data_IF_079904063068
#
_entry.id   IF_079904063068
#
_cell.length_a   1.000
_cell.length_b   1.000
_cell.length_c   1.000
_cell.angle_alpha   90.00
_cell.angle_beta   90.00
_cell.angle_gamma   90.00
#
_symmetry.space_group_name_H-M   'P 1'
#
loop_
_entity.id
_entity.type
_entity.pdbx_description
1 polymer ?
#
# COMPACT_ATOMS: atom_id res chain seq x y z
N UNK A 1 -15.27 22.21 -7.47
CA UNK A 1 -14.80 20.97 -7.52
C UNK A 1 -15.39 19.91 -6.90
N UNK A 2 -16.09 18.93 -7.57
CA UNK A 2 -16.42 17.39 -7.01
C UNK A 2 -15.37 17.15 -6.13
N UNK A 3 -15.82 16.41 -4.69
CA UNK A 3 -15.20 15.75 -3.78
C UNK A 3 -16.44 14.80 -3.05
N UNK A 4 -15.63 13.90 -2.52
CA UNK A 4 -16.17 13.40 -1.75
C UNK A 4 -15.63 13.96 -0.13
N UNK A 5 -16.86 14.20 0.79
CA UNK A 5 -16.83 15.38 2.19
C UNK A 5 -17.78 14.56 2.93
N UNK A 6 -16.79 14.22 4.29
CA UNK A 6 -17.42 13.48 5.27
C UNK A 6 -17.52 14.82 6.59
N UNK A 7 -18.42 14.79 6.85
CA UNK A 7 -18.97 15.67 8.24
C UNK A 7 -18.96 15.08 8.93
N UNK A 8 -19.27 13.78 9.76
CA UNK A 8 -19.37 13.09 10.41
C UNK A 8 -18.35 11.75 10.45
N UNK A 9 -17.67 11.20 11.57
CA UNK A 9 -17.26 9.71 11.25
C UNK A 9 -18.02 9.08 11.58
N UNK A 10 -18.26 7.44 10.43
CA UNK A 10 -19.06 6.48 10.84
C UNK A 10 -18.94 5.65 9.36
N UNK A 11 -20.08 4.81 9.65
CA UNK A 11 -20.08 4.24 8.44
C UNK A 11 -19.99 4.52 7.16
N UNK A 12 -19.57 3.94 5.99
CA UNK A 12 -19.12 4.32 4.76
C UNK A 12 -20.72 5.52 4.00
N UNK A 13 -22.04 5.61 4.71
CA UNK A 13 -22.70 6.43 3.93
C UNK A 13 -22.43 7.80 4.64
N UNK A 14 -21.81 7.80 5.34
CA UNK A 14 -20.97 9.38 5.62
C UNK A 14 -20.39 10.38 4.56
N UNK A 15 -20.02 9.50 3.71
CA UNK A 15 -19.38 9.91 2.34
C UNK A 15 -20.35 10.53 1.25
N UNK A 16 -20.43 11.47 1.28
CA UNK A 16 -21.38 12.26 0.50
C UNK A 16 -20.06 13.34 -0.77
N UNK A 17 -21.11 12.81 -1.90
CA UNK A 17 -19.82 13.75 -2.99
C UNK A 17 -20.68 14.93 -3.14
N UNK A 18 -20.30 16.34 -3.01
CA UNK A 18 -19.87 17.49 -2.92
C UNK A 18 -19.81 18.23 -3.89
N UNK A 19 -20.09 19.60 -3.91
CA UNK A 19 -19.62 20.74 -4.67
C UNK A 19 -18.70 21.46 -3.93
N UNK A 20 -17.50 21.65 -4.10
CA UNK A 20 -16.38 22.60 -3.18
C UNK A 20 -15.78 23.45 -3.78
N UNK A 21 -15.11 24.35 -2.78
CA UNK A 21 -14.14 25.24 -3.48
C UNK A 21 -12.92 24.42 -3.51
N UNK A 22 -12.78 25.03 -4.96
CA UNK A 22 -11.05 24.42 -5.50
C UNK A 22 -10.02 25.45 -4.09
N UNK A 23 -9.12 24.14 -4.33
CA UNK A 23 -8.11 24.19 -3.12
C UNK A 23 -6.71 25.09 -4.20
N UNK A 24 -6.22 26.08 -3.35
CA UNK A 24 -4.91 26.52 -4.08
C UNK A 24 -3.54 26.38 -3.38
N UNK A 25 -3.00 26.24 -4.29
CA UNK A 25 -1.45 25.69 -3.94
C UNK A 25 -0.55 26.46 -3.61
N UNK A 26 0.03 26.43 -2.06
CA UNK A 26 0.68 27.23 -1.69
C UNK A 26 2.62 27.55 -2.37
N UNK A 27 3.44 28.23 -1.67
CA UNK A 27 4.92 28.45 -2.37
C UNK A 27 5.51 27.19 -2.88
N UNK A 28 5.27 26.02 -2.22
CA UNK A 28 6.18 24.69 -2.45
C UNK A 28 5.23 23.26 -2.85
N UNK A 29 3.90 24.20 -2.78
CA UNK A 29 2.93 23.22 -3.08
C UNK A 29 2.73 23.08 -4.78
N UNK A 30 2.19 21.68 -5.41
CA UNK A 30 1.66 21.07 -6.49
C UNK A 30 -0.07 21.03 -6.56
N UNK A 31 -0.44 21.75 -7.26
CA UNK A 31 -1.93 21.22 -7.61
C UNK A 31 -1.91 20.31 -8.73
N UNK A 32 -2.80 19.16 -8.19
CA UNK A 32 -2.63 17.84 -9.76
C UNK A 32 -4.33 17.90 -9.88
N UNK A 33 -4.74 17.98 -10.80
CA UNK A 33 -5.91 17.52 -11.58
C UNK A 33 -5.81 16.27 -11.64
N UNK A 34 -6.55 15.49 -10.33
CA UNK A 34 -6.81 14.23 -10.15
C UNK A 34 -7.80 13.46 -11.13
N UNK A 35 -6.72 11.72 -11.81
CA UNK A 35 -7.33 11.22 -12.73
C UNK A 35 -7.65 9.77 -12.35
N UNK A 36 -7.21 9.65 -11.20
CA UNK A 36 -7.60 8.33 -10.26
C UNK A 36 -6.81 8.55 -8.78
N UNK A 37 -7.60 7.64 -7.95
CA UNK A 37 -7.29 8.39 -6.30
C UNK A 37 -7.36 6.78 -6.03
N UNK A 38 -6.62 5.86 -5.00
CA UNK A 38 -6.45 5.07 -4.95
C UNK A 38 -7.44 4.73 -3.27
N UNK A 39 -7.78 3.39 -3.01
CA UNK A 39 -8.02 3.39 -1.35
C UNK A 39 -7.55 2.58 -0.98
N UNK A 40 -7.39 2.62 0.60
CA UNK A 40 -6.85 2.07 1.35
C UNK A 40 -7.66 1.73 2.37
N UNK A 41 -6.82 0.44 3.18
CA UNK A 41 -8.12 -0.11 4.40
C UNK A 41 -7.94 1.17 5.43
N UNK A 42 -6.71 2.18 5.74
CA UNK A 42 -6.59 2.66 6.48
C UNK A 42 -7.55 4.39 6.16
N UNK A 43 -7.67 4.37 4.74
CA UNK A 43 -9.13 5.35 4.58
C UNK A 43 -10.32 4.81 5.07
N UNK A 44 -10.59 3.22 5.63
CA UNK A 44 -11.83 3.17 6.23
C UNK A 44 -11.67 3.49 7.79
N UNK A 45 -10.69 3.38 8.19
CA UNK A 45 -10.37 3.28 9.44
C UNK A 45 -10.60 4.97 10.02
N UNK A 46 -10.10 6.05 9.35
CA UNK A 46 -9.86 7.31 9.22
C UNK A 46 -11.32 7.64 9.48
N UNK A 47 -12.01 6.97 8.05
CA UNK A 47 -13.49 7.51 8.03
C UNK A 47 -14.15 6.99 9.20
N UNK A 48 -14.00 6.04 9.37
CA UNK A 48 -14.89 5.43 10.90
C UNK A 48 -14.27 6.27 12.38
N UNK A 49 -13.29 6.79 12.23
CA UNK A 49 -13.30 7.75 13.56
C UNK A 49 -11.80 6.83 14.48
N UNK A 50 -11.77 5.58 14.05
CA UNK A 50 -10.99 4.65 14.82
C UNK A 50 -9.58 4.82 14.62
N UNK A 51 -8.70 5.52 13.93
CA UNK A 51 -7.81 5.91 13.65
C UNK A 51 -7.30 7.33 13.90
N UNK A 52 -6.28 8.08 12.54
CA UNK A 52 -6.15 9.28 12.71
C UNK A 52 -7.37 10.11 12.52
N UNK A 53 -7.72 11.09 13.35
CA UNK A 53 -9.13 12.14 13.05
C UNK A 53 -8.81 13.40 12.39
N UNK A 54 -8.98 13.82 11.49
CA UNK A 54 -8.94 14.98 10.50
C UNK A 54 -9.35 15.91 10.79
N UNK A 55 -10.01 17.07 10.97
CA UNK A 55 -10.80 18.44 11.36
C UNK A 55 -12.37 17.82 10.25
N UNK A 56 -13.49 17.62 10.83
CA UNK A 56 -14.12 17.84 9.97
C UNK A 56 -14.73 19.12 9.19
N UNK A 57 -15.63 19.47 8.52
CA UNK A 57 -15.51 18.77 7.46
C UNK A 57 -14.08 18.36 7.13
N UNK A 58 -14.16 17.32 5.76
CA UNK A 58 -12.58 16.44 5.43
C UNK A 58 -12.97 15.49 4.53
N UNK A 59 -12.23 16.46 3.33
CA UNK A 59 -11.74 15.43 1.74
C UNK A 59 -11.00 14.22 2.08
N UNK A 60 -11.66 12.48 2.39
CA UNK A 60 -10.93 11.57 2.38
C UNK A 60 -10.09 11.12 1.00
N UNK A 61 -9.17 10.17 1.30
CA UNK A 61 -8.44 9.67 -0.08
C UNK A 61 -6.85 10.09 0.74
N UNK A 62 -5.67 9.41 0.19
CA UNK A 62 -4.44 9.84 0.47
C UNK A 62 -3.34 9.93 -1.00
N UNK A 63 -4.27 8.50 -1.53
CA UNK A 63 -2.88 8.28 -3.14
C UNK A 63 -3.91 8.96 -4.12
N UNK A 64 -3.19 9.48 -4.75
CA UNK A 64 -3.38 10.24 -6.51
C UNK A 64 -2.16 10.15 -7.19
N UNK A 65 -2.95 9.79 -8.19
CA UNK A 65 -2.37 9.92 -9.92
C UNK A 65 -3.31 10.80 -10.74
N UNK A 66 -2.60 11.76 -11.36
CA UNK A 66 -2.81 12.99 -12.57
C UNK A 66 -2.46 13.74 -12.92
N UNK A 67 -2.39 14.87 -13.46
CA UNK A 67 -1.58 15.54 -14.32
C UNK A 67 -1.32 17.24 -13.14
N UNK A 68 -0.49 17.66 -12.93
CA UNK A 68 -0.13 18.85 -12.72
C UNK A 68 -0.84 19.68 -13.63
N UNK A 69 -1.70 20.77 -12.45
CA UNK A 69 -3.05 21.67 -12.93
C UNK A 69 -2.05 23.14 -12.96
N UNK A 70 -1.35 23.42 -11.87
CA UNK A 70 -0.70 24.25 -11.40
C UNK A 70 0.45 24.07 -9.80
N UNK A 71 1.43 25.06 -10.14
CA UNK A 71 2.83 24.75 -9.42
C UNK A 71 2.94 26.25 -8.39
N UNK A 72 3.37 25.81 -7.23
CA UNK A 72 4.05 27.35 -6.55
C UNK A 72 4.80 27.79 -6.93
N UNK A 73 5.11 28.91 -6.14
CA UNK A 73 6.76 29.79 -6.57
C UNK A 73 8.13 29.29 -6.78
N UNK A 74 7.76 28.18 -5.13
CA UNK A 74 9.00 27.64 -4.88
C UNK A 74 9.28 26.24 -5.29
N UNK A 75 7.92 25.66 -6.20
CA UNK A 75 8.10 24.20 -6.91
C UNK A 75 9.56 24.33 -7.71
N UNK A 76 10.28 23.18 -7.43
CA UNK A 76 11.27 22.81 -8.82
C UNK A 76 10.86 21.10 -9.10
N UNK A 77 11.46 21.15 -10.24
CA UNK A 77 10.97 20.29 -10.94
C UNK A 77 10.10 19.18 -11.67
N UNK A 78 8.68 20.30 -11.30
CA UNK A 78 7.65 19.87 -11.86
C UNK A 78 6.45 21.57 -12.90
N UNK A 79 6.28 21.10 -13.42
CA UNK A 79 5.10 22.13 -13.82
C UNK A 79 4.14 21.45 -14.47
N UNK A 80 3.06 22.68 -14.87
CA UNK A 80 1.80 21.83 -15.72
C UNK A 80 2.05 21.33 -16.77
N UNK A 81 1.16 20.25 -16.84
CA UNK A 81 0.71 19.67 -18.15
C UNK A 81 1.83 17.81 -17.58
N UNK A 82 2.22 18.48 -16.49
CA UNK A 82 3.58 16.73 -16.72
C UNK A 82 2.22 15.70 -15.81
N UNK A 83 2.92 14.24 -15.73
CA UNK A 83 2.27 13.10 -15.34
C UNK A 83 2.77 12.73 -14.07
N UNK A 84 1.84 12.64 -12.80
CA UNK A 84 2.50 12.67 -11.69
C UNK A 84 1.32 10.97 -10.85
N UNK A 85 2.27 11.17 -10.15
CA UNK A 85 1.40 10.70 -8.56
C UNK A 85 2.01 10.28 -7.28
N UNK A 86 1.20 10.43 -5.97
CA UNK A 86 1.69 10.98 -5.20
C UNK A 86 0.72 10.36 -3.73
N UNK A 87 1.11 11.08 -2.52
CA UNK A 87 0.33 10.52 -1.77
C UNK A 87 0.59 11.16 -0.52
N UNK A 88 -0.34 11.34 0.43
CA UNK A 88 -1.17 12.35 1.43
C UNK A 88 -0.60 11.34 2.83
N UNK A 89 -0.70 12.02 3.86
CA UNK A 89 -0.84 11.45 5.24
C UNK A 89 -2.43 10.76 5.45
N UNK A 90 -2.71 10.44 6.57
CA UNK A 90 -4.29 10.39 7.04
C UNK A 90 -4.95 12.09 7.57
N UNK A 91 -3.98 12.45 7.85
CA UNK A 91 -4.34 13.48 8.47
C UNK A 91 -4.63 14.90 7.26
N UNK A 92 -3.75 14.61 5.87
CA UNK A 92 -3.70 15.46 5.22
C UNK A 92 -5.22 15.64 4.29
N UNK A 93 -5.58 14.45 4.31
CA UNK A 93 -6.44 13.35 2.86
C UNK A 93 -6.60 14.51 2.00
N UNK A 94 -7.45 14.26 1.11
CA UNK A 94 -8.29 15.17 0.11
C UNK A 94 -8.19 14.95 -1.35
N UNK A 95 -7.50 13.23 -1.65
CA UNK A 95 -7.02 12.54 -2.84
C UNK A 95 -8.83 12.25 -3.32
N UNK A 96 -9.71 11.81 -2.79
CA UNK A 96 -11.20 11.82 -3.43
C UNK A 96 -11.61 13.08 -3.53
N UNK A 97 -11.18 14.02 -4.51
CA UNK A 97 -11.39 15.13 -5.38
C UNK A 97 -10.92 15.30 -6.48
N UNK A 98 -11.97 15.83 -7.62
CA UNK A 98 -11.14 16.46 -9.20
C UNK A 98 -9.88 17.11 -8.67
N UNK A 99 -9.49 17.82 -7.76
CA UNK A 99 -7.83 18.29 -7.49
C UNK A 99 -7.66 18.23 -6.07
N UNK A 100 -6.48 17.76 -6.26
CA UNK A 100 -5.51 17.70 -4.96
C UNK A 100 -4.50 18.57 -4.58
N UNK A 101 -3.91 19.30 -3.63
CA UNK A 101 -2.67 19.93 -3.20
C UNK A 101 -2.12 19.07 -2.50
N UNK A 102 -0.39 18.69 -2.73
CA UNK A 102 0.39 18.40 -2.11
C UNK A 102 1.84 19.32 -2.06
N UNK A 103 2.65 19.35 -1.11
CA UNK A 103 3.85 19.55 -1.23
C UNK A 103 4.76 18.94 -2.14
N UNK A 104 5.69 19.05 -2.87
CA UNK A 104 6.30 18.97 -3.63
C UNK A 104 7.19 17.72 -3.81
N UNK A 105 7.43 17.86 -2.24
CA UNK A 105 8.13 16.55 -1.64
C UNK A 105 7.75 15.15 -2.09
N UNK A 106 6.39 15.21 -1.99
CA UNK A 106 5.33 13.98 -1.98
C UNK A 106 4.85 13.74 -2.84
N UNK A 107 5.02 14.64 -4.58
CA UNK A 107 4.79 14.59 -5.73
C UNK A 107 6.20 14.25 -6.57
N UNK A 108 5.45 12.64 -7.18
CA UNK A 108 6.74 12.05 -8.10
C UNK A 108 6.28 12.29 -9.16
N UNK A 109 6.99 12.57 -10.35
CA UNK A 109 6.78 12.28 -12.05
C UNK A 109 6.32 10.49 -12.44
N UNK A 110 4.97 10.14 -13.52
CA UNK A 110 4.76 9.16 -13.28
C UNK A 110 5.33 8.88 -15.05
N UNK A 111 5.56 7.98 -15.24
CA UNK A 111 6.04 7.22 -16.64
C UNK A 111 4.87 7.35 -17.46
N UNK A 112 5.53 7.64 -18.75
CA UNK A 112 4.59 7.78 -19.42
C UNK A 112 3.65 6.61 -20.11
N UNK A 113 4.27 5.37 -20.17
CA UNK A 113 3.64 3.88 -19.95
C UNK A 113 3.05 3.24 -18.90
N UNK A 114 3.08 4.09 -17.56
CA UNK A 114 1.96 3.81 -16.29
C UNK A 114 0.84 4.33 -16.54
N UNK A 115 -0.38 3.77 -16.63
CA UNK A 115 -1.97 4.47 -16.64
C UNK A 115 -1.87 4.96 -15.26
N UNK A 116 -2.55 6.15 -14.99
CA UNK A 116 -3.10 7.11 -13.92
C UNK A 116 -3.86 5.86 -13.11
N UNK A 117 -4.52 5.14 -12.76
CA UNK A 117 -5.32 4.29 -12.12
C UNK A 117 -4.46 3.01 -11.49
N UNK A 118 -2.79 2.94 -12.62
CA UNK A 118 -1.56 2.33 -11.43
C UNK A 118 -1.20 3.23 -10.92
N UNK A 119 -0.91 4.37 -11.48
CA UNK A 119 -0.21 5.40 -10.67
C UNK A 119 -0.92 5.57 -9.52
N UNK A 120 -2.35 5.67 -9.30
CA UNK A 120 -2.78 5.88 -7.81
C UNK A 120 -2.83 4.24 -7.08
N UNK A 121 -2.17 3.45 -7.49
CA UNK A 121 -1.93 2.34 -6.30
C UNK A 121 -0.15 2.50 -5.89
N UNK A 122 0.35 4.04 -6.24
CA UNK A 122 1.76 3.67 -6.03
C UNK A 122 2.46 3.98 -4.68
N UNK A 123 1.65 4.67 -4.12
CA UNK A 123 1.68 6.22 -3.00
C UNK A 123 1.97 5.02 -1.72
N UNK A 124 1.21 4.53 -1.12
CA UNK A 124 0.75 3.74 0.14
C UNK A 124 1.48 2.58 0.35
N UNK A 125 0.78 2.05 -1.18
CA UNK A 125 1.60 0.77 -0.88
C UNK A 125 2.67 -0.15 -1.79
N UNK A 126 3.49 0.87 -2.24
CA UNK A 126 4.98 0.66 -2.81
C UNK A 126 5.83 1.54 -2.05
N UNK A 127 5.23 2.37 -1.68
CA UNK A 127 6.06 2.99 -0.22
C UNK A 127 6.23 2.01 1.05
N UNK A 128 5.13 1.55 1.28
CA UNK A 128 4.90 0.45 2.36
C UNK A 128 5.61 -0.63 2.25
N UNK A 129 5.94 -1.38 1.20
CA UNK A 129 6.29 -2.68 0.48
C UNK A 129 8.02 -2.07 0.16
N UNK A 130 8.66 -1.30 -0.25
CA UNK A 130 9.64 -0.87 -0.44
C UNK A 130 10.37 -0.76 1.17
N UNK A 131 9.77 0.44 1.79
CA UNK A 131 10.15 0.10 3.47
C UNK A 131 10.78 -0.99 4.06
N UNK A 132 9.47 -1.76 4.48
CA UNK A 132 9.00 -2.93 4.89
C UNK A 132 10.50 -3.56 4.28
N UNK A 133 10.72 -4.20 3.09
CA UNK A 133 11.96 -4.62 2.34
C UNK A 133 13.03 -4.72 2.75
N UNK A 134 14.04 -2.96 2.33
CA UNK A 134 14.77 -2.80 2.56
C UNK A 134 15.50 -1.56 3.47
N UNK A 135 14.14 -1.25 4.34
CA UNK A 135 14.49 0.15 5.16
C UNK A 135 14.66 -0.51 6.64
N UNK A 136 13.71 -1.33 6.70
CA UNK A 136 12.91 -2.53 7.74
C UNK A 136 13.82 -3.18 8.02
N UNK A 137 13.55 -4.60 7.34
CA UNK A 137 14.09 -5.82 7.21
C UNK A 137 15.30 -6.14 6.61
N UNK A 138 16.39 -5.04 5.55
CA UNK A 138 17.00 -4.92 5.31
C UNK A 138 17.68 -6.13 4.19
N UNK A 139 16.40 -6.41 3.77
CA UNK A 139 16.56 -7.81 2.76
C UNK A 139 17.56 -8.00 1.71
N UNK A 140 18.33 -9.18 1.72
CA UNK A 140 19.30 -9.57 0.77
C UNK A 140 18.68 -10.54 -0.49
N UNK A 141 19.65 -10.14 -2.03
CA UNK A 141 18.70 -10.78 -2.66
C UNK A 141 19.04 -12.80 -2.51
N UNK A 142 18.53 -13.25 -2.67
CA UNK A 142 18.82 -14.60 -2.03
C UNK A 142 17.91 -14.82 -1.00
N UNK A 143 17.64 -14.15 0.20
CA UNK A 143 16.59 -14.15 0.72
C UNK A 143 15.00 -14.78 0.61
N UNK A 144 14.62 -15.65 1.46
CA UNK A 144 13.09 -16.11 1.50
C UNK A 144 12.11 -15.24 1.96
N UNK A 145 10.95 -14.40 1.20
CA UNK A 145 9.97 -13.90 2.32
C UNK A 145 9.17 -14.72 1.80
N UNK A 146 7.98 -14.32 3.05
CA UNK A 146 6.38 -14.68 2.68
C UNK A 146 5.57 -13.43 3.04
N UNK A 147 5.19 -13.05 1.71
CA UNK A 147 4.21 -11.89 1.98
C UNK A 147 2.71 -12.73 2.36
N UNK A 148 2.15 -12.68 3.48
CA UNK A 148 0.63 -12.26 3.70
C UNK A 148 0.18 -11.36 3.06
N UNK A 149 -1.31 -12.00 2.60
CA UNK A 149 -2.24 -11.21 2.04
C UNK A 149 -1.46 -10.69 0.44
N UNK A 150 -0.72 -11.31 0.04
CA UNK A 150 -0.08 -11.52 -1.14
C UNK A 150 -1.00 -10.55 -2.43
N UNK A 151 -2.18 -11.27 -2.23
CA UNK A 151 -3.04 -10.52 -3.53
C UNK A 151 -3.50 -9.03 -3.18
N UNK A 152 -3.53 -8.25 -2.41
CA UNK A 152 -3.86 -6.88 -2.36
C UNK A 152 -3.11 -6.10 -2.68
N UNK A 153 -3.05 -4.65 -2.27
CA UNK A 153 -2.14 -3.29 -3.19
C UNK A 153 -0.66 -3.30 -2.29
N UNK A 154 -0.79 -3.27 -1.20
CA UNK A 154 0.83 -3.45 -0.47
C UNK A 154 1.35 -4.82 -0.86
N UNK A 155 0.56 -6.20 -0.72
CA UNK A 155 0.96 -7.53 -1.11
C UNK A 155 1.56 -7.64 -2.48
N UNK A 156 0.65 -7.02 -3.49
CA UNK A 156 1.40 -7.04 -5.03
C UNK A 156 2.58 -6.49 -5.21
N UNK A 157 2.29 -5.04 -4.85
CA UNK A 157 3.91 -4.05 -4.58
C UNK A 157 5.10 -5.28 -3.54
N UNK A 158 5.11 -5.29 -2.59
CA UNK A 158 5.41 -7.05 -1.88
C UNK A 158 6.33 -7.62 -2.92
N UNK A 159 5.35 -8.31 -3.30
CA UNK A 159 5.72 -9.52 -4.47
C UNK A 159 6.86 -8.80 -5.42
N UNK A 160 6.23 -7.83 -5.84
CA UNK A 160 7.41 -7.52 -7.28
C UNK A 160 8.45 -6.45 -7.05
N UNK A 161 8.36 -6.05 -5.74
CA UNK A 161 9.55 -5.47 -5.72
C UNK A 161 10.59 -6.39 -5.16
N UNK A 162 9.98 -7.76 -3.79
CA UNK A 162 10.40 -8.62 -3.68
C UNK A 162 11.25 -9.46 -5.22
N UNK A 163 10.67 -9.84 -6.05
CA UNK A 163 10.74 -10.28 -7.05
C UNK A 163 12.19 -9.70 -7.71
N UNK A 164 11.72 -8.45 -7.66
CA UNK A 164 12.67 -7.37 -8.42
C UNK A 164 14.28 -7.83 -7.96
N UNK A 165 14.50 -7.43 -6.66
CA UNK A 165 15.71 -7.87 -6.24
C UNK A 165 15.98 -9.22 -5.58
N UNK A 166 15.37 -9.95 -6.29
CA UNK A 166 16.39 -11.08 -6.47
C UNK A 166 16.34 -12.22 -5.16
N UNK A 167 15.20 -11.69 -4.63
CA UNK A 167 14.61 -12.43 -3.28
C UNK A 167 13.69 -13.88 -4.09
N UNK A 168 13.35 -14.71 -3.03
CA UNK A 168 12.57 -16.14 -3.01
C UNK A 168 11.09 -16.05 -2.47
N UNK A 169 10.25 -15.43 -3.10
CA UNK A 169 8.71 -15.01 -2.63
C UNK A 169 7.46 -15.87 -2.54
N UNK A 170 7.40 -16.30 -1.10
CA UNK A 170 6.24 -17.21 -0.83
C UNK A 170 5.11 -16.12 -1.09
N UNK A 171 3.67 -15.89 -1.63
CA UNK A 171 2.85 -15.27 -1.59
C UNK A 171 1.44 -15.93 -0.80
N UNK A 172 0.95 -15.56 -0.06
CA UNK A 172 -0.48 -16.03 0.36
C UNK A 172 -1.58 -15.10 -0.27
N UNK A 173 -2.91 -16.17 -0.55
CA UNK A 173 -3.76 -15.36 -0.97
C UNK A 173 -5.01 -16.14 -0.76
N UNK A 174 -6.53 -15.84 -0.27
CA UNK A 174 -7.47 -16.61 0.07
C UNK A 174 -8.69 -16.97 -1.08
N UNK A 175 -8.52 -16.80 -2.25
CA UNK A 175 -9.51 -17.16 -3.32
C UNK A 175 -8.58 -17.86 -4.48
N UNK A 176 -8.85 -18.55 -4.88
CA UNK A 176 -8.35 -18.87 -6.60
C UNK A 176 -8.00 -17.90 -7.89
N UNK A 177 -8.51 -16.83 -7.90
CA UNK A 177 -8.11 -15.74 -8.54
C UNK A 177 -7.42 -15.24 -7.93
N UNK A 178 -6.85 -14.69 -6.62
CA UNK A 178 -6.27 -13.84 -5.85
C UNK A 178 -4.33 -15.17 -5.63
N UNK A 179 -4.39 -16.06 -5.94
CA UNK A 179 -3.48 -17.15 -6.22
C UNK A 179 -3.18 -16.67 -7.52
N UNK A 180 -3.97 -16.57 -8.47
CA UNK A 180 -3.38 -16.83 -9.79
C UNK A 180 -2.92 -15.20 -10.06
N UNK A 181 -3.17 -14.01 -9.29
CA UNK A 181 -2.69 -12.86 -9.13
C UNK A 181 -1.44 -12.67 -8.86
N UNK A 182 -1.86 -13.50 -7.59
CA UNK A 182 -0.26 -13.77 -6.99
C UNK A 182 1.02 -14.08 -7.85
N UNK A 183 1.16 -15.25 -8.33
CA UNK A 183 1.73 -15.68 -9.06
C UNK A 183 1.93 -15.33 -10.06
N UNK A 184 1.07 -14.31 -11.18
CA UNK A 184 1.45 -13.30 -12.15
C UNK A 184 2.01 -12.37 -12.18
N UNK A 185 2.06 -11.98 -10.78
CA UNK A 185 2.96 -10.60 -10.12
C UNK A 185 4.59 -10.80 -9.52
N UNK A 186 4.67 -12.17 -9.40
CA UNK A 186 5.96 -12.88 -9.64
C UNK A 186 6.41 -13.53 -8.51
N UNK A 187 5.62 -13.96 -7.85
CA UNK A 187 5.62 -14.89 -6.63
C UNK A 187 5.83 -16.65 -7.21
N UNK A 188 6.92 -17.14 -6.66
CA UNK A 188 7.19 -18.74 -7.00
C UNK A 188 6.48 -19.70 -6.18
N UNK A 189 6.34 -19.16 -5.15
CA UNK A 189 4.65 -20.01 -5.07
C UNK A 189 4.09 -18.97 -4.59
N UNK A 190 2.39 -19.69 -4.63
CA UNK A 190 1.16 -18.84 -4.41
C UNK A 190 0.45 -19.55 -3.06
N UNK A 191 0.23 -20.08 -2.12
CA UNK A 191 -0.33 -20.71 -0.75
C UNK A 191 -1.80 -20.08 -0.89
N UNK A 192 -2.66 -20.75 -0.40
CA UNK A 192 -4.06 -20.51 0.02
C UNK A 192 -3.98 -20.63 1.49
N UNK A 193 -3.78 -19.36 2.39
CA UNK A 193 -4.12 -19.41 3.27
C UNK A 193 -5.28 -19.56 4.15
N UNK A 194 -6.22 -19.81 3.28
CA UNK A 194 -7.37 -20.59 4.40
C UNK A 194 -7.12 -21.94 4.38
N UNK A 195 -6.42 -22.85 3.52
CA UNK A 195 -6.15 -24.15 3.69
C UNK A 195 -5.65 -24.75 5.60
N UNK A 196 -5.90 -25.32 5.88
CA UNK A 196 -5.15 -25.76 7.39
C UNK A 196 -3.98 -25.95 7.61
N UNK A 197 -2.93 -26.45 6.03
CA UNK A 197 -1.84 -26.87 5.90
C UNK A 197 -0.58 -26.27 5.21
N UNK A 198 -0.97 -24.93 5.03
CA UNK A 198 -0.30 -23.69 4.53
C UNK A 198 1.03 -23.52 4.92
N UNK A 199 1.04 -23.04 6.07
CA UNK A 199 2.52 -23.24 6.87
C UNK A 199 3.48 -24.57 6.84
N UNK A 200 3.15 -25.56 7.06
CA UNK A 200 3.24 -26.60 6.48
C UNK A 200 4.06 -27.01 5.30
N UNK A 201 3.63 -25.91 4.20
CA UNK A 201 4.12 -25.97 2.96
C UNK A 201 5.25 -25.07 2.36
N UNK A 202 4.54 -23.96 3.64
CA UNK A 202 5.97 -22.86 3.50
C UNK A 202 7.07 -23.71 4.04
N UNK A 203 6.85 -24.41 5.17
CA UNK A 203 8.00 -24.92 5.87
C UNK A 203 8.96 -26.27 4.42
N UNK A 204 8.27 -26.98 3.93
CA UNK A 204 8.36 -27.73 2.84
C UNK A 204 9.21 -27.06 1.77
N UNK A 205 8.40 -25.78 1.30
CA UNK A 205 9.08 -25.32 -0.01
C UNK A 205 10.83 -24.78 1.02
N UNK A 206 10.68 -24.11 1.80
CA UNK A 206 12.22 -23.79 2.67
C UNK A 206 12.88 -25.15 3.14
N UNK A 207 12.42 -26.26 2.64
CA UNK A 207 13.33 -27.61 2.81
C UNK A 207 13.45 -27.71 4.26
N UNK A 208 12.48 -27.23 5.49
CA UNK A 208 12.35 -26.88 6.93
C UNK A 208 13.35 -26.24 7.28
N UNK A 209 13.72 -25.21 6.54
CA UNK A 209 14.51 -23.94 7.45
C UNK A 209 13.58 -22.91 8.02
N UNK A 210 12.35 -22.71 6.89
CA UNK A 210 12.15 -21.41 7.25
C UNK A 210 12.22 -20.26 6.53
N UNK A 211 11.67 -18.99 6.35
CA UNK A 211 11.92 -17.81 5.70
C UNK A 211 12.52 -16.54 6.27
N UNK A 212 13.49 -16.41 5.33
CA UNK A 212 13.97 -14.99 6.22
C UNK A 212 13.23 -13.67 6.54
N UNK A 213 12.22 -13.86 6.14
CA UNK A 213 11.21 -12.73 5.94
C UNK A 213 9.68 -12.69 6.08
N UNK A 214 9.41 -12.50 6.87
CA UNK A 214 7.50 -12.37 7.40
C UNK A 214 7.14 -10.91 6.66
N UNK A 215 6.31 -10.72 6.02
CA UNK A 215 5.75 -8.99 5.20
C UNK A 215 4.46 -9.30 5.82
N UNK A 216 3.51 -8.94 7.14
CA UNK A 216 2.33 -9.71 7.93
C UNK A 216 1.40 -8.70 7.84
N UNK A 217 0.14 -8.57 7.06
CA UNK A 217 -0.59 -7.74 7.06
C UNK A 217 -2.00 -8.09 7.98
N UNK A 218 -2.09 -8.68 8.78
CA UNK A 218 -3.52 -9.16 9.60
C UNK A 218 -2.69 -9.91 11.15
N UNK A 219 -1.46 -9.15 11.78
CA UNK A 219 -0.69 -9.89 12.25
C UNK A 219 -1.51 -10.26 13.84
N UNK A 220 -3.06 -9.68 14.09
CA UNK A 220 -3.64 -10.35 14.77
C UNK A 220 -4.31 -11.77 14.60
N UNK A 221 -3.89 -11.84 13.73
CA UNK A 221 -4.70 -13.64 13.63
C UNK A 221 -3.23 -14.44 12.99
N UNK A 222 -2.35 -13.96 12.20
CA UNK A 222 -1.08 -14.71 12.13
C UNK A 222 0.28 -14.44 12.75
N UNK A 223 0.45 -13.76 13.53
CA UNK A 223 1.69 -13.43 14.15
C UNK A 223 2.51 -14.44 15.07
N UNK A 224 1.70 -15.10 16.06
CA UNK A 224 2.05 -16.45 16.69
C UNK A 224 2.14 -17.67 15.87
N UNK A 225 2.20 -17.28 14.72
CA UNK A 225 1.88 -18.74 13.61
C UNK A 225 3.01 -18.63 13.11
N UNK A 226 3.55 -16.99 12.60
CA UNK A 226 4.43 -16.39 11.58
C UNK A 226 5.79 -16.89 12.61
N UNK A 227 5.89 -16.93 14.10
CA UNK A 227 7.37 -17.26 14.80
C UNK A 227 7.77 -19.13 14.42
N UNK A 228 6.65 -19.58 14.35
CA UNK A 228 7.01 -21.09 14.18
C UNK A 228 7.61 -21.46 12.54
N UNK A 229 7.37 -20.68 11.57
CA UNK A 229 8.08 -20.69 10.16
C UNK A 229 9.04 -20.05 9.84
N UNK A 230 9.95 -18.56 10.57
CA UNK A 230 11.31 -18.42 10.59
C UNK A 230 12.22 -19.41 10.62
N UNK A 231 13.05 -18.69 9.88
CA UNK A 231 14.71 -19.08 9.71
C UNK A 231 15.12 -18.33 10.98
N UNK A 232 16.34 -19.25 11.52
CA UNK A 232 17.22 -18.42 12.07
C UNK A 232 17.78 -17.34 11.72
N UNK A 233 17.55 -15.89 12.60
CA UNK A 233 17.54 -14.45 12.38
C UNK A 233 16.63 -13.80 11.69
N UNK A 234 15.39 -14.79 11.52
CA UNK A 234 14.42 -13.81 10.80
C UNK A 234 13.54 -13.34 11.38
N UNK A 235 12.91 -12.41 10.25
CA UNK A 235 11.78 -10.82 10.86
C UNK A 235 10.55 -11.70 10.17
N UNK A 236 9.65 -10.99 11.52
CA UNK A 236 8.53 -10.31 10.94
C UNK A 236 8.45 -8.62 10.60
N UNK A 237 8.09 -8.36 9.33
CA UNK A 237 7.45 -6.66 9.57
C UNK A 237 6.34 -6.85 9.90
N UNK A 238 5.55 -6.52 11.26
CA UNK A 238 4.40 -6.19 10.84
C UNK A 238 3.77 -4.87 10.33
N UNK A 239 2.71 -5.23 9.05
CA UNK A 239 2.47 -3.69 8.48
C UNK A 239 1.27 -3.55 8.83
N UNK A 240 -0.21 -4.44 8.66
CA UNK A 240 -1.42 -4.60 9.00
C UNK A 240 -1.48 -5.22 10.30
N UNK A 241 -2.83 -4.56 11.01
CA UNK A 241 -3.22 -5.35 12.39
C UNK A 241 -4.77 -4.76 12.54
N UNK A 242 -5.55 -5.43 13.04
CA UNK A 242 -6.95 -5.10 13.52
C UNK A 242 -7.36 -5.95 14.84
N UNK A 243 -6.36 -6.06 15.67
CA UNK A 243 -6.99 -6.55 17.01
C UNK A 243 -5.60 -7.11 18.20
N UNK A 244 -5.99 -7.69 18.97
CA UNK A 244 -4.74 -7.91 19.92
C UNK A 244 -4.01 -9.60 19.25
N UNK A 245 -3.40 -10.11 19.65
CA UNK A 245 -2.57 -11.42 19.82
C UNK A 245 -2.11 -11.18 21.07
N UNK A 246 -2.01 -13.18 21.17
CA UNK A 246 -1.01 -13.73 21.83
C UNK A 246 -0.24 -14.15 21.58
N UNK A 247 1.17 -14.09 21.81
CA UNK A 247 2.31 -14.98 20.88
C UNK A 247 3.12 -15.47 22.30
N UNK A 248 3.79 -16.81 21.93
CA UNK A 248 5.15 -17.56 22.76
C UNK A 248 6.47 -16.95 22.31
N UNK A 249 6.95 -15.83 23.17
CA UNK A 249 8.30 -15.47 23.03
C UNK A 249 9.61 -16.40 23.37
N UNK A 250 9.07 -17.56 23.37
CA UNK A 250 10.18 -18.71 23.34
C UNK A 250 10.16 -18.77 21.70
N UNK A 251 9.35 -18.62 20.70
CA UNK A 251 9.86 -19.39 19.82
C UNK A 251 10.57 -17.89 19.06
N UNK A 252 10.38 -16.85 19.16
CA UNK A 252 11.52 -15.91 18.99
C UNK A 252 12.94 -16.05 19.45
N UNK A 253 13.29 -16.19 21.15
CA UNK A 253 14.50 -16.96 21.83
C UNK A 253 15.10 -18.29 20.77
N UNK A 254 14.37 -18.93 20.56
CA UNK A 254 14.65 -20.44 19.88
C UNK A 254 15.43 -20.12 18.93
N UNK A 255 15.16 -18.93 17.70
CA UNK A 255 15.73 -18.86 16.48
C UNK A 255 16.34 -17.28 16.20
N UNK A 256 16.98 -16.83 17.48
CA UNK A 256 17.17 -15.44 17.50
C UNK A 256 16.50 -14.39 16.24
N UNK A 257 14.99 -14.16 16.93
CA UNK A 257 14.14 -13.72 15.56
C UNK A 257 13.56 -12.35 15.84
N UNK A 258 13.16 -11.75 15.23
CA UNK A 258 12.46 -10.06 15.85
C UNK A 258 11.21 -9.65 15.14
N UNK A 259 10.67 -9.24 15.94
CA UNK A 259 9.44 -8.44 15.29
C UNK A 259 9.55 -6.90 15.03
N UNK A 260 9.43 -6.34 14.25
CA UNK A 260 8.86 -4.92 13.79
C UNK A 260 7.87 -4.31 13.27
N UNK A 261 7.04 -3.60 14.03
CA UNK A 261 6.55 -2.54 13.28
C UNK A 261 6.28 -1.60 12.68
N UNK A 262 5.86 -1.40 11.35
CA UNK A 262 6.22 -0.45 10.20
C UNK A 262 4.60 0.50 10.19
N UNK A 263 5.16 1.61 10.24
CA UNK A 263 3.42 2.50 9.89
C UNK A 263 4.48 3.62 8.62
N UNK A 264 3.96 3.27 7.36
CA UNK A 264 4.70 3.88 6.22
C UNK A 264 4.61 5.49 6.81
N UNK A 265 3.98 6.31 7.35
CA UNK A 265 3.33 7.35 7.35
C UNK A 265 5.19 8.31 8.61
N UNK A 266 5.55 6.79 9.70
CA UNK A 266 6.83 7.81 10.35
C UNK A 266 7.81 7.79 8.95
N UNK A 267 8.13 7.19 7.69
CA UNK A 267 8.97 7.09 6.68
C UNK A 267 9.73 8.95 6.76
N UNK A 268 11.20 8.60 6.94
CA UNK A 268 11.61 9.81 6.99
C UNK A 268 11.68 10.91 5.68
N UNK A 269 12.14 12.24 5.54
CA UNK A 269 11.39 13.02 4.19
C UNK A 269 13.47 12.79 2.95
N UNK A 270 13.88 12.16 3.76
CA UNK A 270 15.45 11.54 2.94
C UNK A 270 14.82 10.24 2.56
N UNK A 271 14.59 9.12 2.77
CA UNK A 271 13.83 7.58 2.88
C UNK A 271 12.82 7.79 1.50
N UNK A 272 11.79 8.93 1.88
CA UNK A 272 10.99 8.77 0.76
C UNK A 272 11.31 9.08 -0.89
N UNK A 273 12.91 9.52 -0.86
CA UNK A 273 13.40 10.18 -2.17
C UNK A 273 13.91 8.80 -2.62
N UNK A 274 14.53 7.97 -1.65
CA UNK A 274 15.16 6.65 -2.23
C UNK A 274 14.13 5.74 -2.77
N UNK A 275 12.88 5.42 -1.77
CA UNK A 275 11.80 4.57 -2.03
C UNK A 275 11.10 5.38 -3.07
N UNK A 276 10.86 6.49 -3.67
CA UNK A 276 10.04 6.60 -5.25
C UNK A 276 11.21 6.73 -6.38
N UNK A 277 12.69 6.59 -5.67
CA UNK A 277 13.68 6.90 -6.76
C UNK A 277 13.56 5.10 -7.54
N UNK A 278 13.30 4.14 -6.73
CA UNK A 278 13.27 2.89 -6.57
C UNK A 278 12.21 2.59 -7.46
N UNK A 279 10.95 3.14 -7.16
CA UNK A 279 9.68 2.49 -7.57
C UNK A 279 9.82 2.98 -9.16
N UNK A 280 10.30 4.05 -9.17
CA UNK A 280 10.74 5.09 -10.72
C UNK A 280 11.38 4.14 -11.79
N UNK A 281 12.75 3.68 -11.35
CA UNK A 281 13.34 2.62 -12.33
C UNK A 281 12.50 1.36 -12.31
N UNK A 282 11.83 0.72 -11.14
CA UNK A 282 11.20 -0.24 -11.27
C UNK A 282 9.81 -0.15 -12.51
N UNK A 283 9.51 0.79 -12.85
CA UNK A 283 8.33 0.85 -13.52
C UNK A 283 8.71 1.15 -14.85
N UNK A 284 10.00 1.81 -15.24
CA UNK A 284 10.55 2.63 -16.53
C UNK A 284 11.29 1.03 -17.25
N UNK A 285 11.14 -0.01 -16.00
CA UNK A 285 12.20 -1.39 -16.48
C UNK A 285 11.10 -2.22 -16.48
N UNK A 286 9.71 -1.94 -16.38
CA UNK A 286 8.46 -2.57 -16.61
C UNK A 286 8.65 -4.03 -15.36
N UNK A 287 9.71 -3.51 -14.30
CA UNK A 287 9.69 -4.55 -12.85
C UNK A 287 8.60 -4.97 -12.44
N UNK A 288 8.11 -3.51 -12.32
CA UNK A 288 6.51 -3.17 -11.35
C UNK A 288 5.48 -2.88 -12.19
N UNK A 289 4.17 -3.37 -12.11
CA UNK A 289 3.14 -3.30 -12.60
C UNK A 289 2.14 -3.22 -11.97
N UNK A 290 1.57 -2.29 -11.28
CA UNK A 290 0.71 -2.17 -10.25
C UNK A 290 -0.29 -2.54 -11.05
N UNK A 291 -1.14 -3.42 -10.07
CA UNK A 291 -2.24 -4.32 -10.45
C UNK A 291 -3.37 -3.80 -10.02
N UNK A 292 -4.67 -3.40 -10.76
CA UNK A 292 -6.10 -2.52 -10.09
C UNK A 292 -6.65 -3.63 -10.55
N UNK A 293 -7.23 -3.75 -9.63
CA UNK A 293 -8.56 -4.89 -9.39
C UNK A 293 -9.91 -4.52 -10.08
N UNK A 294 -10.58 -3.01 -10.41
CA UNK A 294 -11.45 -2.05 -10.65
C UNK A 294 -11.20 -0.57 -10.41
N UNK A 295 -12.08 -0.46 -11.47
CA UNK A 295 -11.75 1.81 -10.97
C UNK A 295 -13.67 1.75 -10.90
N UNK A 296 -13.98 2.60 -10.27
CA UNK A 296 -15.38 2.91 -9.80
C UNK A 296 -15.23 4.56 -9.88
N UNK A 297 -16.35 4.61 -9.99
CA UNK A 297 -16.55 6.38 -10.05
C UNK A 297 -16.18 7.03 -8.74
N UNK A 298 -15.82 8.23 -8.97
CA UNK A 298 -16.14 8.85 -7.54
C UNK A 298 -16.87 8.71 -6.51
N UNK A 299 -18.21 9.45 -7.25
CA UNK A 299 -19.28 9.05 -6.44
C UNK A 299 -19.74 7.67 -5.82
N UNK A 300 -18.84 6.55 -6.10
CA UNK A 300 -18.98 5.12 -5.19
C UNK A 300 -17.93 5.01 -4.86
N UNK A 301 -17.25 6.12 -3.90
CA UNK A 301 -16.60 6.12 -2.43
C UNK A 301 -16.57 5.24 -1.62
N UNK A 302 -18.26 5.68 -1.17
CA UNK A 302 -18.48 4.70 -0.22
C UNK A 302 -18.76 3.06 -0.63
N UNK A 303 -19.07 2.70 -1.67
CA UNK A 303 -19.15 0.89 -1.81
C UNK A 303 -17.51 0.45 -2.14
N UNK A 304 -16.64 1.50 -2.46
CA UNK A 304 -15.21 0.92 -2.69
C UNK A 304 -14.76 0.85 -1.42
N UNK A 305 -14.96 1.86 -0.23
CA UNK A 305 -14.80 1.57 0.93
C UNK A 305 -15.48 0.63 2.08
N UNK A 306 -16.50 0.02 1.31
CA UNK A 306 -17.21 -1.08 1.81
C UNK A 306 -15.89 -2.21 1.15
N UNK A 307 -16.05 -2.34 -0.49
CA UNK A 307 -15.49 -3.24 -0.86
C UNK A 307 -14.11 -3.75 -0.52
N UNK A 308 -13.27 -2.65 0.32
CA UNK A 308 -11.96 -2.92 0.07
C UNK A 308 -11.86 -3.50 1.78
N UNK A 309 -13.04 -3.85 2.51
CA UNK A 309 -12.81 -4.75 3.35
C UNK A 309 -13.45 -6.50 3.60
N UNK A 310 -13.66 -6.59 2.28
CA UNK A 310 -14.70 -7.64 2.05
C UNK A 310 -13.21 -8.32 1.76
N UNK A 311 -13.43 -9.96 2.02
CA UNK A 311 -12.08 -11.26 1.75
C UNK A 311 -12.06 -10.95 -0.09
N UNK A 312 -10.87 -11.74 -0.53
CA UNK A 312 -10.71 -11.78 -1.91
C UNK A 312 -10.25 -11.23 -3.20
N UNK A 313 -9.41 -9.95 -2.30
CA UNK A 313 -8.60 -8.82 -2.98
C UNK A 313 -7.83 -9.23 -4.04
N UNK A 314 -8.05 -8.77 -5.20
CA UNK A 314 -7.02 -9.08 -6.50
C UNK A 314 -6.74 -7.87 -6.98
N UNK A 315 -5.84 -7.01 -6.32
CA UNK A 315 -5.02 -5.39 -6.56
C UNK A 315 -5.59 -4.69 -6.04
N UNK A 316 -5.45 -3.51 -6.45
CA UNK A 316 -6.14 -2.17 -5.64
C UNK A 316 -7.37 -1.40 -6.62
N UNK A 317 -8.01 -1.49 -5.37
CA UNK A 317 -9.18 -0.42 -5.66
C UNK A 317 -8.90 1.20 -5.90
N UNK A 318 -8.96 1.87 -7.09
CA UNK A 318 -9.25 2.74 -7.62
C UNK A 318 -10.41 3.87 -8.00
N UNK A 319 -10.52 4.95 -7.68
CA UNK A 319 -11.97 6.07 -7.84
C UNK A 319 -11.64 6.77 -9.09
N UNK A 320 -12.31 6.83 -9.79
CA UNK A 320 -12.01 8.09 -10.86
C UNK A 320 -13.08 9.02 -10.55
N UNK A 321 -12.21 10.40 -10.63
CA UNK A 321 -13.13 11.68 -11.21
C UNK A 321 -14.20 11.61 -12.42
#
# INVERSE_FOLDING_TARGET
MKAIVVHEFGPPDVMRIEDIEAPSPGPTDVLVRVRATGVNPVDTYVRAGTAARPALPYVPGMDFAGIVEAVGSQVKGLRAGARVYGSGTPMAGGACAELVVRDQAQVYPLPDGCAFAQGAALGIPYGTAWRALFLVANARPGDTVLVHGASGGAGVAAVQIARAAGLKVIGTAGTAPGLALVTAQGAHHALDHGAPDYLHQVMAITEGRGVNLVLEMLANVNLDRDLDILAPAGQVVVIGNRGRVEIDPRKLMVRDASIHGLLVFNTRPEDLRVIHTGIRAGLETGALRPAVACELPLAEAAAAHARIMEPGAQGKIVLVP
#
